data_IF_354423072412
#
_entry.id   IF_354423072412
#
_cell.length_a   1.000
_cell.length_b   1.000
_cell.length_c   1.000
_cell.angle_alpha   90.00
_cell.angle_beta   90.00
_cell.angle_gamma   90.00
#
_symmetry.space_group_name_H-M   'P 1'
#
loop_
_entity.id
_entity.type
_entity.pdbx_description
1 polymer ?
#
# COMPACT_ATOMS: atom_id res chain seq x y z
N UNK A 1 -80.14 -1.60 7.87
CA UNK A 1 -79.42 -1.27 6.92
C UNK A 1 -77.93 -0.76 7.41
N UNK A 2 -78.54 0.23 8.47
CA UNK A 2 -76.84 1.20 9.09
C UNK A 2 -75.75 0.62 9.49
N UNK A 3 -75.81 -0.64 10.35
CA UNK A 3 -74.99 -1.71 10.66
C UNK A 3 -74.05 -2.85 9.61
N UNK A 4 -74.73 -2.57 8.48
CA UNK A 4 -73.87 -3.54 7.19
C UNK A 4 -73.28 -1.97 6.92
N UNK A 5 -73.70 -1.07 6.88
CA UNK A 5 -72.63 0.60 6.08
C UNK A 5 -71.73 0.50 7.04
N UNK A 6 -71.71 0.29 8.41
CA UNK A 6 -70.66 0.86 9.21
C UNK A 6 -69.69 -0.42 9.46
N UNK A 7 -70.27 -1.50 9.43
CA UNK A 7 -69.35 -2.52 9.30
C UNK A 7 -68.58 -2.83 7.48
N UNK A 8 -69.35 -1.97 6.53
CA UNK A 8 -68.37 -2.13 5.31
C UNK A 8 -67.27 -1.06 5.56
N UNK A 9 -67.43 0.24 5.99
CA UNK A 9 -66.85 1.41 6.08
C UNK A 9 -65.57 0.92 7.48
N UNK A 10 -65.58 0.29 8.51
CA UNK A 10 -64.84 -0.14 9.06
C UNK A 10 -63.77 -1.12 8.63
N UNK A 11 -64.18 -1.96 7.95
CA UNK A 11 -63.46 -3.12 7.35
C UNK A 11 -62.77 -2.34 5.88
N UNK A 12 -63.23 -1.36 5.18
CA UNK A 12 -62.20 -0.27 4.56
C UNK A 12 -61.25 0.29 5.04
N UNK A 13 -61.79 1.20 6.59
CA UNK A 13 -60.45 1.72 6.91
C UNK A 13 -59.45 0.59 7.34
N UNK A 14 -59.70 -0.40 8.18
CA UNK A 14 -58.73 -1.89 8.19
C UNK A 14 -58.03 -2.07 7.49
N UNK A 15 -58.71 -2.27 5.90
CA UNK A 15 -57.79 -2.80 4.80
C UNK A 15 -56.81 -1.48 4.40
N UNK A 16 -56.64 -0.06 4.48
CA UNK A 16 -55.85 1.08 4.39
C UNK A 16 -55.06 1.01 5.57
N UNK A 17 -55.23 0.48 6.86
CA UNK A 17 -53.80 0.42 7.84
C UNK A 17 -53.17 -0.46 7.30
N UNK A 18 -53.79 -2.08 7.00
CA UNK A 18 -53.17 -3.24 6.90
C UNK A 18 -52.33 -2.91 5.65
N UNK A 19 -53.12 -2.62 4.99
CA UNK A 19 -51.93 -1.82 3.22
C UNK A 19 -50.61 -1.27 3.88
N UNK A 20 -50.99 -0.07 4.40
CA UNK A 20 -49.47 0.97 4.79
C UNK A 20 -48.37 0.10 6.14
N UNK A 21 -49.20 -0.79 6.69
CA UNK A 21 -48.56 -1.62 7.63
C UNK A 21 -47.30 -2.56 6.68
N UNK A 22 -48.31 -3.38 5.88
CA UNK A 22 -47.67 -4.11 4.93
C UNK A 22 -46.53 -3.60 3.63
N UNK A 23 -46.49 -2.35 3.40
CA UNK A 23 -45.95 -1.71 2.75
C UNK A 23 -44.56 -1.29 3.45
N UNK A 24 -44.63 -0.80 4.93
CA UNK A 24 -44.06 -0.43 5.78
C UNK A 24 -42.98 -1.74 6.19
N UNK A 25 -43.74 -2.90 6.39
CA UNK A 25 -42.82 -3.89 6.25
C UNK A 25 -41.90 -4.57 5.09
N UNK A 26 -42.55 -4.02 4.12
CA UNK A 26 -41.75 -4.40 2.79
C UNK A 26 -40.70 -2.98 2.57
N UNK A 27 -41.18 -1.89 3.47
CA UNK A 27 -39.76 -0.90 3.03
C UNK A 27 -38.44 -1.32 3.96
N UNK A 28 -38.79 -1.63 5.45
CA UNK A 28 -37.90 -2.17 6.23
C UNK A 28 -37.01 -3.65 5.67
N UNK A 29 -37.79 -4.88 4.91
CA UNK A 29 -37.55 -5.99 4.55
C UNK A 29 -38.13 -5.97 3.18
N UNK A 30 -37.36 -6.18 2.12
CA UNK A 30 -37.46 -6.47 0.58
C UNK A 30 -38.08 -7.93 0.87
N UNK A 31 -37.82 -9.13 1.58
CA UNK A 31 -38.51 -10.13 1.61
C UNK A 31 -40.03 -10.48 2.23
N UNK A 32 -40.15 -9.30 2.80
CA UNK A 32 -42.03 -9.14 2.93
C UNK A 32 -42.73 -8.66 1.62
N UNK A 33 -41.70 -8.67 0.69
CA UNK A 33 -42.84 -8.43 -0.45
C UNK A 33 -44.21 -9.30 -1.00
N UNK A 34 -43.84 -10.51 -0.64
CA UNK A 34 -44.92 -11.48 -0.79
C UNK A 34 -45.62 -11.18 -0.17
N UNK A 35 -46.03 -11.27 1.09
CA UNK A 35 -46.96 -10.51 1.63
C UNK A 35 -47.86 -9.76 1.51
N UNK A 36 -47.32 -8.78 1.43
CA UNK A 36 -47.17 -6.77 0.75
C UNK A 36 -48.38 -7.61 -0.80
N UNK A 37 -48.22 -8.29 -2.00
CA UNK A 37 -48.83 -8.44 -3.33
C UNK A 37 -49.79 -9.07 -2.53
N UNK A 38 -49.78 -10.26 -2.11
CA UNK A 38 -50.65 -11.10 -1.86
C UNK A 38 -51.55 -10.42 -1.47
N UNK A 39 -52.02 -9.53 -0.22
CA UNK A 39 -52.90 -9.08 0.38
C UNK A 39 -53.25 -7.71 -0.91
N UNK A 40 -52.51 -7.21 -1.53
CA UNK A 40 -53.08 -6.55 -2.62
C UNK A 40 -53.81 -7.32 -3.69
N UNK A 41 -52.94 -7.97 -3.95
CA UNK A 41 -53.86 -9.37 -5.03
C UNK A 41 -55.64 -9.59 -5.00
N UNK A 42 -55.65 -10.11 -3.58
CA UNK A 42 -56.62 -10.45 -3.03
C UNK A 42 -58.16 -8.88 -3.26
N UNK A 43 -57.43 -7.94 -2.34
CA UNK A 43 -57.87 -6.60 -2.29
C UNK A 43 -58.55 -6.37 -3.72
N UNK A 44 -57.84 -6.31 -4.97
CA UNK A 44 -57.92 -6.34 -6.22
C UNK A 44 -59.15 -7.09 -6.44
N UNK A 45 -58.97 -8.64 -6.58
CA UNK A 45 -59.83 -9.35 -6.46
C UNK A 45 -61.37 -9.12 -5.92
N UNK A 46 -61.23 -8.96 -4.52
CA UNK A 46 -62.39 -8.87 -4.08
C UNK A 46 -63.07 -7.53 -5.20
N UNK A 47 -62.58 -7.12 -5.15
CA UNK A 47 -62.83 -5.08 -6.18
C UNK A 47 -63.67 -5.38 -7.27
N UNK A 48 -62.95 -6.52 -7.82
CA UNK A 48 -63.53 -7.18 -9.13
C UNK A 48 -64.89 -7.43 -8.75
N UNK A 49 -65.09 -8.56 -7.88
CA UNK A 49 -66.15 -9.61 -7.91
C UNK A 49 -67.54 -9.01 -7.13
N UNK A 50 -67.22 -7.52 -6.86
CA UNK A 50 -68.10 -6.45 -6.11
C UNK A 50 -68.13 -5.70 -7.35
N UNK A 51 -67.67 -5.54 -8.43
CA UNK A 51 -68.27 -4.50 -10.02
C UNK A 51 -69.57 -5.48 -10.14
N UNK A 52 -69.26 -6.69 -10.31
CA UNK A 52 -70.57 -7.97 -10.62
C UNK A 52 -71.78 -7.69 -10.31
N UNK A 53 -72.09 -7.05 -9.04
CA UNK A 53 -73.21 -7.03 -8.42
C UNK A 53 -74.23 -5.89 -8.59
N UNK A 54 -75.10 -5.66 -8.29
CA UNK A 54 -76.23 -5.09 -8.98
C UNK A 54 -76.16 -3.74 -9.44
N UNK A 55 -75.91 -3.55 -10.31
CA UNK A 55 -75.73 -1.69 -11.02
C UNK A 55 -77.34 -0.90 -11.12
N UNK A 56 -77.28 0.70 -10.89
CA UNK A 56 -77.98 0.93 -10.18
C UNK A 56 -78.11 1.73 -9.20
N UNK A 57 -77.27 1.75 -8.34
CA UNK A 57 -76.74 2.42 -7.23
C UNK A 57 -75.85 3.68 -7.18
N UNK A 58 -76.26 5.08 -6.38
CA UNK A 58 -75.07 5.93 -6.46
C UNK A 58 -73.95 5.35 -6.11
N UNK A 59 -73.53 3.91 -5.33
CA UNK A 59 -72.23 3.43 -5.26
C UNK A 59 -71.43 2.43 -6.17
N UNK A 60 -71.97 2.49 -6.92
CA UNK A 60 -71.37 1.92 -7.90
C UNK A 60 -70.41 1.75 -9.10
N UNK A 61 -69.77 2.95 -8.66
CA UNK A 61 -68.15 3.55 -9.10
C UNK A 61 -67.35 2.98 -7.76
N UNK A 62 -67.39 3.18 -6.41
CA UNK A 62 -66.65 3.12 -5.40
C UNK A 62 -66.05 0.99 -5.71
N UNK A 63 -66.43 0.47 -6.51
CA UNK A 63 -65.74 -0.88 -6.78
C UNK A 63 -64.52 -0.65 -7.46
N UNK A 64 -65.02 0.18 -8.71
CA UNK A 64 -64.16 0.49 -9.62
C UNK A 64 -63.30 1.70 -9.20
N UNK A 65 -63.11 2.06 -8.23
CA UNK A 65 -62.09 3.04 -7.91
C UNK A 65 -61.26 2.67 -7.29
N UNK A 66 -61.93 1.67 -6.08
CA UNK A 66 -60.69 0.85 -5.12
C UNK A 66 -59.98 -0.32 -6.39
N UNK A 67 -60.57 -1.11 -7.33
CA UNK A 67 -59.38 -1.88 -7.92
C UNK A 67 -58.96 -0.77 -8.54
N UNK A 68 -58.73 0.18 -9.23
CA UNK A 68 -57.76 1.10 -9.83
C UNK A 68 -56.44 1.81 -8.85
N UNK A 69 -57.07 1.69 -7.73
CA UNK A 69 -56.59 2.72 -6.51
C UNK A 69 -55.50 1.17 -5.85
N UNK A 70 -56.03 0.09 -5.54
CA UNK A 70 -54.74 -1.06 -5.50
C UNK A 70 -54.09 -1.15 -6.51
N UNK A 71 -54.87 -1.26 -8.11
CA UNK A 71 -53.71 -1.42 -9.18
C UNK A 71 -52.63 -0.60 -8.75
N UNK A 72 -53.05 0.89 -8.61
CA UNK A 72 -51.79 1.38 -8.51
C UNK A 72 -50.99 1.47 -7.59
N UNK A 73 -51.72 1.49 -6.69
CA UNK A 73 -50.42 0.67 -5.05
C UNK A 73 -49.52 -0.25 -5.73
N UNK A 74 -50.07 -1.38 -6.22
CA UNK A 74 -49.32 -2.85 -6.80
C UNK A 74 -48.11 -2.36 -7.48
N UNK A 75 -48.44 -1.37 -8.87
CA UNK A 75 -47.40 -1.06 -9.82
C UNK A 75 -46.46 -0.07 -8.81
N UNK A 76 -46.74 0.80 -8.02
CA UNK A 76 -45.96 2.03 -7.78
C UNK A 76 -44.97 1.08 -6.53
N UNK A 77 -45.49 0.02 -5.72
CA UNK A 77 -44.97 -1.43 -5.46
C UNK A 77 -43.96 -1.94 -6.17
N UNK A 78 -44.36 -2.50 -7.26
CA UNK A 78 -43.32 -3.26 -7.53
C UNK A 78 -42.48 -2.38 -8.15
N UNK A 79 -42.40 -1.07 -8.83
CA UNK A 79 -41.31 -0.24 -9.35
C UNK A 79 -40.54 -0.21 -8.00
N UNK A 80 -40.63 0.32 -6.75
CA UNK A 80 -40.29 0.69 -5.57
C UNK A 80 -39.38 -0.50 -4.98
N UNK A 81 -39.55 -2.23 -5.14
CA UNK A 81 -39.07 -3.74 -5.09
C UNK A 81 -37.84 -3.32 -6.56
N UNK A 82 -38.58 -3.09 -7.42
CA UNK A 82 -37.40 -3.11 -8.68
C UNK A 82 -36.38 -1.85 -8.35
N UNK A 83 -36.27 -1.09 -8.18
CA UNK A 83 -35.55 0.32 -7.50
C UNK A 83 -34.45 -0.42 -6.38
N UNK A 84 -34.58 -0.76 -5.27
CA UNK A 84 -34.20 -1.14 -4.24
C UNK A 84 -33.35 -2.46 -4.96
N UNK A 85 -33.46 -3.31 -5.87
CA UNK A 85 -32.87 -4.51 -6.45
C UNK A 85 -31.44 -3.72 -7.00
N UNK A 86 -31.57 -2.30 -8.12
CA UNK A 86 -30.88 -1.60 -8.59
C UNK A 86 -30.11 -1.37 -7.98
N UNK A 87 -30.35 -0.69 -6.47
CA UNK A 87 -29.74 0.26 -5.88
C UNK A 87 -28.74 -0.67 -4.82
N UNK A 88 -29.27 -1.72 -4.73
CA UNK A 88 -28.53 -3.24 -4.40
C UNK A 88 -27.46 -3.53 -5.09
N UNK A 89 -27.59 -4.01 -6.06
CA UNK A 89 -26.80 -4.07 -7.35
C UNK A 89 -25.35 -2.69 -7.30
N UNK A 90 -26.02 -1.79 -7.88
CA UNK A 90 -25.15 -0.74 -7.71
C UNK A 90 -24.21 -0.92 -6.61
N UNK A 91 -24.91 -0.49 -5.52
CA UNK A 91 -24.29 -0.10 -4.04
C UNK A 91 -22.96 -1.75 -4.13
N UNK A 92 -23.33 -2.81 -4.74
CA UNK A 92 -22.43 -3.82 -4.59
C UNK A 92 -21.29 -3.30 -5.85
N UNK A 93 -21.57 -3.07 -6.87
CA UNK A 93 -20.63 -2.91 -7.99
C UNK A 93 -19.59 -1.88 -7.41
N UNK A 94 -20.35 -0.67 -6.93
CA UNK A 94 -19.60 0.23 -6.10
C UNK A 94 -18.81 0.08 -4.86
N UNK A 95 -18.81 -1.07 -4.12
CA UNK A 95 -17.91 -1.77 -3.44
C UNK A 95 -16.82 -2.32 -3.39
N UNK A 96 -17.12 -3.20 -4.68
CA UNK A 96 -16.17 -3.87 -5.15
C UNK A 96 -15.15 -2.87 -6.15
N UNK A 97 -15.57 -1.38 -6.81
CA UNK A 97 -14.77 -0.92 -7.38
C UNK A 97 -13.95 0.34 -6.07
N UNK A 98 -14.54 0.10 -4.97
CA UNK A 98 -13.47 0.90 -3.91
C UNK A 98 -12.87 -0.22 -3.41
N UNK A 99 -12.50 -1.58 -3.44
CA UNK A 99 -11.46 -2.54 -2.85
C UNK A 99 -10.65 -2.69 -4.54
N UNK A 100 -11.09 -2.49 -5.17
CA UNK A 100 -10.20 -2.50 -6.50
C UNK A 100 -8.95 -1.71 -6.17
N UNK A 101 -9.37 0.02 -6.38
CA UNK A 101 -8.85 1.23 -6.14
C UNK A 101 -8.14 0.75 -5.02
N UNK A 102 -8.44 0.85 -3.81
CA UNK A 102 -7.70 0.25 -2.26
C UNK A 102 -6.84 -0.18 -2.84
N UNK A 103 -6.68 -1.36 -3.16
CA UNK A 103 -5.34 -2.57 -3.71
C UNK A 103 -4.82 -1.84 -5.09
N UNK A 104 -5.09 -1.36 -6.18
CA UNK A 104 -4.41 -0.56 -7.13
C UNK A 104 -3.58 0.75 -6.32
N UNK A 105 -4.11 1.20 -5.83
CA UNK A 105 -3.25 2.24 -4.74
C UNK A 105 -2.22 2.12 -4.07
N UNK A 106 -2.53 0.94 -3.37
CA UNK A 106 -1.26 0.18 -2.19
C UNK A 106 -0.25 -0.26 -3.48
N UNK A 107 -0.87 -1.16 -3.96
CA UNK A 107 0.57 -1.71 -5.17
C UNK A 107 1.27 -0.56 -6.26
N UNK A 108 0.58 0.55 -6.74
CA UNK A 108 1.19 1.96 -6.50
C UNK A 108 2.70 2.18 -5.92
N UNK A 109 1.41 2.60 -4.04
CA UNK A 109 2.71 3.14 -3.63
C UNK A 109 3.91 1.67 -2.94
N UNK A 110 3.94 0.38 -3.10
CA UNK A 110 4.70 -0.53 -3.04
C UNK A 110 5.33 -0.38 -4.13
N UNK A 111 5.26 0.22 -5.82
CA UNK A 111 6.22 -0.05 -6.83
C UNK A 111 7.09 0.85 -6.65
N UNK A 112 6.39 2.20 -5.81
CA UNK A 112 7.28 3.57 -6.17
C UNK A 112 8.30 3.26 -4.74
N UNK A 113 8.03 2.68 -3.65
CA UNK A 113 9.04 2.15 -2.55
C UNK A 113 9.93 0.98 -2.88
N UNK A 114 9.59 -0.16 -4.19
CA UNK A 114 10.44 -0.72 -4.05
C UNK A 114 11.68 -0.29 -5.44
N UNK A 115 11.15 0.46 -6.70
CA UNK A 115 11.78 1.18 -7.40
C UNK A 115 12.46 2.27 -6.86
N UNK A 116 12.00 3.00 -5.77
CA UNK A 116 13.12 3.73 -5.19
C UNK A 116 14.40 2.74 -4.41
N UNK A 117 13.74 1.72 -3.72
CA UNK A 117 14.92 0.98 -3.15
C UNK A 117 15.88 0.17 -4.46
N UNK A 118 15.31 -0.30 -5.37
CA UNK A 118 16.45 -0.82 -6.43
C UNK A 118 17.13 0.17 -6.71
N UNK A 119 17.01 1.49 -7.05
CA UNK A 119 18.13 2.86 -6.83
C UNK A 119 19.04 2.83 -6.14
N UNK A 120 18.52 2.58 -4.81
CA UNK A 120 19.72 2.55 -3.14
C UNK A 120 20.45 1.14 -3.73
N UNK A 121 19.67 0.04 -3.90
CA UNK A 121 20.15 -1.08 -3.66
C UNK A 121 21.85 -1.22 -4.35
N UNK A 122 22.10 -0.87 -5.36
CA UNK A 122 23.35 -0.49 -6.05
C UNK A 122 24.55 0.06 -5.29
N UNK A 123 24.02 1.26 -4.87
CA UNK A 123 24.86 2.04 -3.79
C UNK A 123 24.78 1.56 -2.61
N UNK A 124 24.03 0.77 -2.02
CA UNK A 124 24.62 0.42 -0.82
C UNK A 124 25.27 -1.22 -1.17
N UNK A 125 25.56 -1.69 -1.85
CA UNK A 125 26.68 -2.55 -2.08
C UNK A 125 27.73 -2.34 -2.70
N UNK A 126 27.68 -1.42 -3.27
CA UNK A 126 29.07 -0.75 -3.66
C UNK A 126 29.78 -0.07 -3.03
N UNK A 127 29.09 1.07 -1.96
CA UNK A 127 29.67 1.66 -1.20
C UNK A 127 30.96 1.00 -0.25
N UNK A 128 30.49 0.13 0.64
CA UNK A 128 30.84 -0.44 1.44
C UNK A 128 32.41 -1.49 1.63
N UNK A 129 31.92 -1.84 0.21
CA UNK A 129 33.19 -2.27 -0.86
C UNK A 129 34.24 -1.69 -0.74
N UNK A 130 33.94 -0.58 -1.68
CA UNK A 130 34.82 0.78 -1.80
C UNK A 130 35.61 1.11 -0.87
N UNK A 131 35.12 1.33 0.42
CA UNK A 131 35.38 2.03 1.86
C UNK A 131 36.43 1.01 2.09
N UNK A 132 36.27 -0.73 2.04
CA UNK A 132 36.89 -1.85 2.47
C UNK A 132 38.33 -1.48 1.72
N UNK A 133 37.78 -1.86 0.65
CA UNK A 133 39.46 -1.52 -0.18
C UNK A 133 40.20 -0.48 -0.29
N UNK A 134 39.63 0.55 0.39
CA UNK A 134 40.37 1.98 0.65
C UNK A 134 41.15 2.12 1.65
N UNK A 135 40.49 1.05 2.80
CA UNK A 135 41.02 1.06 4.31
C UNK A 135 42.14 0.26 4.03
N UNK A 136 41.81 -1.03 3.06
CA UNK A 136 43.17 -2.20 2.81
C UNK A 136 44.09 -1.28 2.61
N UNK A 137 43.77 -0.41 1.47
CA UNK A 137 45.35 0.08 0.94
C UNK A 137 45.71 0.93 1.59
N UNK A 138 44.95 2.06 2.19
CA UNK A 138 45.56 2.99 3.76
C UNK A 138 46.40 1.81 4.78
N UNK A 139 45.86 0.89 4.91
CA UNK A 139 46.91 -0.06 5.84
C UNK A 139 48.26 -0.27 5.04
N UNK A 140 47.84 -1.56 4.37
CA UNK A 140 49.56 -1.84 3.29
C UNK A 140 50.32 -0.55 2.53
N UNK A 141 49.78 0.45 2.23
CA UNK A 141 50.76 1.96 2.44
C UNK A 141 51.42 2.45 3.68
N UNK A 142 50.79 2.79 4.84
CA UNK A 142 51.34 3.20 5.79
C UNK A 142 52.14 2.11 6.85
N UNK A 143 52.03 0.33 6.42
CA UNK A 143 52.82 -0.38 6.62
C UNK A 143 54.10 -0.22 5.57
N UNK A 144 53.94 -0.47 4.32
CA UNK A 144 55.22 -0.25 3.65
C UNK A 144 55.76 0.86 3.72
N UNK A 145 55.38 2.31 3.67
CA UNK A 145 56.13 3.19 4.00
C UNK A 145 57.13 3.44 5.85
N UNK A 146 56.41 2.97 6.72
CA UNK A 146 57.04 2.67 7.77
C UNK A 146 57.90 2.01 7.74
N UNK A 147 57.70 0.49 7.20
CA UNK A 147 58.94 -0.14 6.90
C UNK A 147 60.22 0.06 6.26
N UNK A 148 59.84 1.14 5.10
CA UNK A 148 61.36 1.85 4.65
C UNK A 148 61.72 2.29 4.96
N UNK A 149 61.16 3.78 5.70
CA UNK A 149 61.70 4.85 7.19
C UNK A 149 62.25 3.94 7.85
N UNK A 150 62.08 3.00 8.58
CA UNK A 150 62.58 2.99 10.14
C UNK A 150 63.30 1.60 9.47
N UNK A 151 63.26 0.51 8.28
CA UNK A 151 64.59 0.22 7.61
C UNK A 151 65.92 0.55 7.66
N UNK A 152 65.81 1.96 6.90
CA UNK A 152 66.93 3.26 6.53
C UNK A 152 67.42 3.56 7.92
N UNK A 153 66.61 3.94 8.24
CA UNK A 153 67.61 4.80 9.70
C UNK A 153 67.80 3.75 10.78
N UNK A 154 67.02 2.86 11.16
CA UNK A 154 68.33 1.66 11.75
C UNK A 154 69.49 1.30 10.81
N UNK A 155 69.22 1.63 9.50
CA UNK A 155 70.72 0.92 9.19
C UNK A 155 71.65 2.10 9.41
N UNK A 156 71.29 2.96 9.16
CA UNK A 156 72.04 4.31 9.36
C UNK A 156 72.76 4.71 10.84
N UNK A 157 71.89 4.41 11.49
CA UNK A 157 71.74 4.52 13.15
C UNK A 157 73.42 3.25 13.83
N UNK A 158 72.53 2.28 13.24
CA UNK A 158 73.86 1.23 13.48
C UNK A 158 75.24 1.53 12.86
N UNK A 159 75.20 2.37 11.75
CA UNK A 159 76.62 2.33 11.23
C UNK A 159 77.34 3.51 11.91
N UNK A 160 76.32 4.30 12.17
CA UNK A 160 76.80 5.28 13.08
C UNK A 160 77.49 4.87 14.46
N UNK A 161 76.66 4.21 15.16
CA UNK A 161 77.14 3.61 16.52
C UNK A 161 78.29 2.59 16.69
N UNK A 162 78.45 2.08 15.31
CA UNK A 162 79.77 1.11 15.38
C UNK A 162 80.78 2.28 15.02
N UNK A 163 80.87 3.30 14.13
CA UNK A 163 81.69 3.85 14.27
C UNK A 163 82.12 4.98 15.45
N UNK A 164 81.47 5.13 15.91
CA UNK A 164 81.69 6.03 17.46
C UNK A 164 82.03 4.87 18.55
N UNK A 165 81.40 3.54 18.56
CA UNK A 165 82.30 2.81 19.45
C UNK A 165 83.80 2.20 18.95
N UNK A 166 84.16 3.05 18.17
CA UNK A 166 85.55 2.30 17.63
C UNK A 166 85.65 0.64 17.06
N UNK A 167 84.52 0.33 16.58
CA UNK A 167 84.51 -1.17 15.26
C UNK A 167 84.05 -0.55 14.37
N UNK A 168 83.79 0.61 14.23
CA UNK A 168 83.33 1.64 12.48
C UNK A 168 84.18 0.99 11.23
N UNK A 169 84.27 -0.29 10.80
CA UNK A 169 84.26 -0.71 9.76
C UNK A 169 83.57 0.01 8.67
N UNK A 170 84.33 1.83 8.39
CA UNK A 170 83.79 2.40 7.18
C UNK A 170 83.88 1.57 5.57
N UNK A 171 84.19 0.84 5.55
CA UNK A 171 84.20 -0.16 3.99
C UNK A 171 82.46 -0.59 4.18
N UNK A 172 81.78 -0.78 4.94
CA UNK A 172 80.65 -1.21 4.53
C UNK A 172 79.52 -0.04 3.81
N UNK A 173 78.65 -0.40 3.64
CA UNK A 173 77.82 0.48 2.68
C UNK A 173 76.22 -0.15 3.08
N UNK A 174 75.69 1.15 3.06
CA UNK A 174 74.46 1.24 2.99
C UNK A 174 73.43 0.80 1.45
N UNK A 175 72.65 -0.33 1.87
CA UNK A 175 72.00 -0.81 0.17
C UNK A 175 71.25 -0.12 0.19
N UNK A 176 71.01 0.84 -1.14
CA UNK A 176 70.40 1.94 -1.57
C UNK A 176 69.03 0.90 -2.18
N UNK A 177 67.89 1.24 -1.84
CA UNK A 177 66.85 -0.24 -1.80
C UNK A 177 65.54 0.73 -2.52
N UNK A 178 65.68 1.92 -3.12
CA UNK A 178 64.76 2.98 -3.82
C UNK A 178 65.16 3.94 -4.21
N UNK A 179 64.57 4.67 -5.21
CA UNK A 179 64.78 5.90 -6.15
C UNK A 179 64.59 7.09 -5.47
N UNK A 180 63.91 6.55 -4.20
CA UNK A 180 63.32 7.91 -3.97
C UNK A 180 64.32 8.95 -2.59
N UNK A 181 63.32 9.42 -1.84
CA UNK A 181 64.20 10.83 -1.14
C UNK A 181 65.19 9.70 -0.44
N UNK A 182 65.03 8.75 0.29
CA UNK A 182 65.55 7.75 1.22
C UNK A 182 66.50 6.60 0.37
N UNK A 183 66.57 6.88 -0.80
CA UNK A 183 67.27 6.18 -1.90
C UNK A 183 68.12 7.09 -2.14
N UNK A 184 68.16 8.22 -2.30
CA UNK A 184 69.13 9.53 -2.42
C UNK A 184 69.97 10.21 -1.45
N UNK A 185 69.57 9.84 -0.20
CA UNK A 185 70.03 9.68 0.84
C UNK A 185 71.00 8.96 1.44
N UNK A 186 70.25 7.49 1.08
CA UNK A 186 71.70 6.52 1.15
C UNK A 186 73.02 6.51 0.54
N UNK A 187 72.57 7.33 -1.13
CA UNK A 187 74.06 7.16 -2.47
C UNK A 187 74.69 7.88 -1.38
N UNK A 188 74.07 9.41 -1.04
CA UNK A 188 74.81 10.56 -0.62
C UNK A 188 75.88 10.17 0.47
N UNK A 189 75.46 9.62 1.37
CA UNK A 189 75.24 9.00 2.70
C UNK A 189 76.88 8.06 2.58
N UNK A 190 76.32 7.26 1.28
CA UNK A 190 77.63 6.24 0.82
C UNK A 190 79.00 6.83 0.03
N UNK A 191 78.76 8.08 -0.70
CA UNK A 191 79.36 8.64 -1.13
C UNK A 191 80.14 9.63 0.00
N UNK A 192 79.92 10.31 1.29
CA UNK A 192 80.17 10.87 1.86
C UNK A 192 81.28 9.83 2.74
N UNK A 193 80.68 8.98 3.06
CA UNK A 193 81.67 7.47 3.60
C UNK A 193 82.74 7.37 2.93
N UNK A 194 82.81 6.81 1.75
CA UNK A 194 83.71 6.86 0.22
C UNK A 194 84.78 8.05 0.34
N UNK A 195 84.40 9.14 0.46
CA UNK A 195 85.36 10.50 0.63
C UNK A 195 85.99 10.01 2.09
N UNK A 196 86.08 10.03 3.06
CA UNK A 196 86.33 9.71 4.55
C UNK A 196 87.59 8.80 4.12
N UNK A 197 87.09 7.44 3.71
CA UNK A 197 88.43 6.39 3.19
C UNK A 197 89.26 6.76 2.01
N UNK A 198 89.27 7.79 1.44
CA UNK A 198 90.12 8.15 0.83
C UNK A 198 91.36 8.81 1.13
N UNK A 199 90.99 10.10 2.63
CA UNK A 199 92.30 10.53 3.37
C UNK A 199 92.81 9.50 4.06
#
# INVERSE_FOLDING_TARGET
MERAVIAGANANTNSNYETKVLFLQLKENTDKKDAFFSFIDRGIKQAELNIERPKNTPFDMLPVNAKNANVKIKVLAEEYVKNIGTINNNKAIILKSLDKIINDTNKLEQNAINSTMESFKNAYILVPIILGVFVILIIAFTVMISASITGMTGSVVNMLKNISEGEGDLTKKIIVKSNDELGKFAEYFNLCRLRQLSK
#
